data_IF_268166887727
#
_entry.id   IF_268166887727
#
_cell.length_a   1.000
_cell.length_b   1.000
_cell.length_c   1.000
_cell.angle_alpha   90.00
_cell.angle_beta   90.00
_cell.angle_gamma   90.00
#
_symmetry.space_group_name_H-M   'P 1'
#
loop_
_entity.id
_entity.type
_entity.pdbx_description
1 polymer ?
#
# COMPACT_ATOMS: atom_id res chain seq x y z
N UNK A 1 -16.24 -6.48 -23.52
CA UNK A 1 -14.21 -7.26 -22.85
C UNK A 1 -14.27 -6.64 -21.42
N UNK A 2 -13.47 -7.43 -20.38
CA UNK A 2 -13.22 -7.29 -19.05
C UNK A 2 -12.41 -6.11 -18.61
N UNK A 3 -12.86 -5.32 -17.81
CA UNK A 3 -12.10 -4.05 -17.64
C UNK A 3 -11.46 -4.40 -16.57
N UNK A 4 -9.66 -5.39 -16.17
CA UNK A 4 -8.80 -5.36 -15.20
C UNK A 4 -8.50 -4.77 -14.67
N UNK A 5 -8.41 -4.20 -13.22
CA UNK A 5 -7.41 -3.23 -12.51
C UNK A 5 -6.17 -4.07 -11.88
N UNK A 6 -5.16 -3.83 -11.49
CA UNK A 6 -4.20 -4.78 -10.69
C UNK A 6 -4.38 -3.51 -9.23
N UNK A 7 -3.98 -4.06 -8.44
CA UNK A 7 -3.89 -3.58 -7.08
C UNK A 7 -2.63 -4.74 -6.61
N UNK A 8 -2.13 -2.95 -5.79
CA UNK A 8 -0.64 -3.42 -5.55
C UNK A 8 -0.95 -3.13 -3.77
N UNK A 9 -0.84 -4.19 -2.97
CA UNK A 9 -0.43 -4.48 -1.36
C UNK A 9 0.38 -2.97 -0.77
N UNK A 10 0.38 -2.61 0.41
CA UNK A 10 1.38 -1.85 1.30
C UNK A 10 1.71 -2.37 1.97
N UNK A 11 2.72 -2.15 3.26
CA UNK A 11 3.58 -2.28 4.48
C UNK A 11 2.28 -3.47 5.30
N UNK A 12 2.94 -4.18 5.93
CA UNK A 12 2.12 -5.38 6.60
C UNK A 12 1.74 -6.40 5.51
N UNK A 13 2.29 -6.72 4.46
CA UNK A 13 1.78 -7.79 3.52
C UNK A 13 3.16 -8.49 3.29
N UNK A 14 4.48 -8.03 4.02
CA UNK A 14 5.13 -9.11 3.58
C UNK A 14 5.50 -9.91 4.68
N UNK A 15 6.67 -11.12 3.92
CA UNK A 15 7.03 -12.30 4.92
C UNK A 15 8.12 -12.87 4.38
N UNK A 16 8.85 -13.46 4.89
CA UNK A 16 10.01 -14.11 4.39
C UNK A 16 9.89 -15.11 2.94
N UNK A 17 10.74 -14.80 2.23
CA UNK A 17 11.11 -16.25 0.86
C UNK A 17 9.57 -15.35 0.21
N UNK A 18 8.80 -14.13 -0.04
CA UNK A 18 7.63 -13.52 -0.52
C UNK A 18 8.59 -13.75 -2.15
N UNK A 19 7.82 -14.29 -3.51
CA UNK A 19 8.39 -13.79 -5.08
C UNK A 19 9.47 -15.00 -5.09
N UNK A 20 10.39 -15.91 -4.12
CA UNK A 20 11.19 -16.72 -4.39
C UNK A 20 10.62 -17.62 -5.57
N UNK A 21 9.96 -18.47 -5.22
CA UNK A 21 9.34 -19.55 -6.21
C UNK A 21 9.06 -19.01 -7.62
N UNK A 22 8.94 -17.28 -7.70
CA UNK A 22 8.42 -16.97 -9.00
C UNK A 22 9.97 -16.43 -9.33
N UNK A 23 10.72 -16.31 -8.82
CA UNK A 23 12.20 -15.50 -9.04
C UNK A 23 13.27 -17.18 -9.97
N UNK A 24 12.64 -18.51 -9.39
CA UNK A 24 13.30 -19.24 -9.93
C UNK A 24 12.74 -19.93 -10.93
N UNK A 25 11.49 -19.38 -11.11
CA UNK A 25 10.98 -20.21 -12.18
C UNK A 25 10.87 -19.07 -13.34
N UNK A 26 10.87 -17.61 -13.29
CA UNK A 26 10.84 -16.60 -14.58
C UNK A 26 11.53 -15.88 -14.66
N UNK A 27 12.72 -15.67 -15.58
CA UNK A 27 13.73 -14.79 -15.39
C UNK A 27 13.16 -13.06 -15.36
N UNK A 28 12.28 -12.89 -16.07
CA UNK A 28 11.79 -11.49 -15.78
C UNK A 28 11.35 -11.10 -14.77
N UNK A 29 11.13 -11.82 -13.47
CA UNK A 29 10.44 -11.89 -11.80
C UNK A 29 12.29 -11.74 -11.67
N UNK A 30 13.36 -12.54 -12.27
CA UNK A 30 14.78 -12.72 -11.22
C UNK A 30 15.45 -11.56 -11.72
N UNK A 31 15.38 -10.79 -12.97
CA UNK A 31 15.65 -9.13 -13.59
C UNK A 31 15.08 -7.84 -12.60
N UNK A 32 13.87 -8.40 -11.65
CA UNK A 32 13.46 -7.17 -11.24
C UNK A 32 14.14 -6.99 -9.57
N UNK A 33 14.60 -8.26 -9.16
CA UNK A 33 15.30 -8.67 -7.88
C UNK A 33 16.63 -7.59 -8.55
N UNK A 34 17.53 -8.36 -9.33
CA UNK A 34 18.34 -8.05 -9.86
C UNK A 34 18.66 -6.28 -9.82
N UNK A 35 17.60 -5.89 -10.73
CA UNK A 35 17.80 -4.38 -10.49
C UNK A 35 17.45 -4.25 -9.28
N UNK A 36 16.30 -4.17 -8.83
CA UNK A 36 16.35 -3.50 -7.22
C UNK A 36 17.63 -4.04 -6.22
N UNK A 37 18.14 -4.86 -6.73
CA UNK A 37 19.85 -5.03 -5.85
C UNK A 37 20.61 -4.13 -6.06
N UNK A 38 20.58 -4.00 -7.82
CA UNK A 38 21.44 -2.93 -8.02
C UNK A 38 21.15 -1.31 -7.70
N UNK A 39 19.98 -1.17 -7.44
CA UNK A 39 19.49 0.27 -7.75
C UNK A 39 19.90 0.71 -6.35
N UNK A 40 19.61 0.01 -5.40
CA UNK A 40 19.76 0.38 -3.28
C UNK A 40 21.26 0.06 -3.09
N UNK A 41 22.31 -0.66 -4.05
CA UNK A 41 23.12 -1.66 -3.74
C UNK A 41 23.31 -2.56 -2.63
N UNK A 42 22.14 -3.27 -2.57
CA UNK A 42 22.12 -4.29 -1.27
C UNK A 42 21.25 -5.59 -2.32
N UNK A 43 21.57 -6.79 -1.17
CA UNK A 43 21.25 -7.99 -2.01
C UNK A 43 19.58 -8.11 -1.42
N UNK A 44 18.65 -7.96 -2.80
CA UNK A 44 17.37 -7.98 -2.43
C UNK A 44 16.95 -8.85 -1.57
N UNK A 45 17.56 -10.14 -2.66
CA UNK A 45 16.68 -11.89 -2.88
C UNK A 45 17.52 -12.00 -1.31
N UNK A 46 19.11 -11.35 -0.76
CA UNK A 46 19.34 -12.16 0.60
C UNK A 46 18.44 -11.24 1.41
N UNK A 47 17.98 -10.25 1.39
CA UNK A 47 16.92 -9.53 2.67
C UNK A 47 15.75 -10.34 2.68
N UNK A 48 15.09 -10.29 1.53
CA UNK A 48 13.36 -10.87 1.48
C UNK A 48 13.79 -12.02 1.48
N UNK A 49 14.83 -13.07 1.04
CA UNK A 49 14.60 -14.77 1.42
C UNK A 49 15.50 -15.24 2.31
N UNK A 50 16.24 -15.00 2.60
CA UNK A 50 17.39 -15.28 4.31
C UNK A 50 17.40 -14.40 5.09
N UNK A 51 16.69 -13.52 5.60
CA UNK A 51 17.13 -12.44 6.63
C UNK A 51 15.88 -12.50 7.59
N UNK A 52 16.10 -11.94 8.78
CA UNK A 52 15.47 -11.98 10.15
C UNK A 52 13.56 -11.26 9.48
N UNK A 53 12.81 -12.21 10.25
CA UNK A 53 11.51 -11.50 10.24
C UNK A 53 11.88 -9.74 10.95
N UNK A 54 12.32 -9.82 11.56
CA UNK A 54 12.44 -8.36 12.42
C UNK A 54 13.11 -7.29 11.14
N UNK A 55 14.48 -7.60 10.85
CA UNK A 55 14.99 -6.88 9.94
C UNK A 55 13.98 -7.01 8.72
N UNK A 56 13.50 -7.46 8.18
CA UNK A 56 12.40 -7.41 6.94
C UNK A 56 11.20 -6.55 7.61
N UNK A 57 10.82 -6.65 8.59
CA UNK A 57 10.23 -5.72 9.42
C UNK A 57 10.01 -4.33 9.71
N UNK A 58 11.70 -4.03 9.48
CA UNK A 58 11.80 -1.77 9.41
C UNK A 58 11.43 -1.72 8.21
N UNK A 59 10.80 -0.22 8.14
CA UNK A 59 9.82 0.27 7.37
C UNK A 59 10.70 0.49 6.19
N UNK A 60 12.20 0.82 5.86
CA UNK A 60 12.97 1.32 5.47
C UNK A 60 13.31 -0.07 4.67
N UNK A 61 13.50 -1.43 5.08
CA UNK A 61 13.44 -2.98 4.33
C UNK A 61 12.07 -2.77 4.08
N UNK A 62 10.59 -3.25 4.85
CA UNK A 62 9.75 -3.87 3.95
C UNK A 62 9.05 -3.15 3.04
N UNK A 63 9.58 -1.48 2.64
CA UNK A 63 8.91 -0.81 1.62
C UNK A 63 9.63 -1.42 0.23
N UNK A 64 10.41 -0.98 -0.17
CA UNK A 64 11.53 -1.76 -1.29
C UNK A 64 11.29 -2.96 -1.25
N UNK A 65 11.31 -4.00 -0.66
CA UNK A 65 10.87 -5.88 -0.39
C UNK A 65 9.66 -5.67 -0.82
N UNK A 66 8.20 -4.86 -0.67
CA UNK A 66 7.34 -5.14 -0.86
C UNK A 66 7.13 -4.43 -2.73
N UNK A 67 7.79 -3.33 -2.76
CA UNK A 67 7.86 -3.29 -4.00
C UNK A 67 8.18 -3.96 -5.42
N UNK A 68 9.40 -4.15 -4.84
CA UNK A 68 10.09 -5.29 -5.62
C UNK A 68 9.40 -6.81 -5.94
N UNK A 69 8.45 -7.31 -4.72
CA UNK A 69 8.23 -8.62 -5.00
C UNK A 69 7.04 -8.08 -5.85
N UNK A 70 6.38 -7.08 -5.59
CA UNK A 70 5.02 -6.81 -6.22
C UNK A 70 5.15 -6.43 -7.83
N UNK A 71 6.06 -5.72 -8.25
CA UNK A 71 6.93 -5.08 -9.46
C UNK A 71 6.94 -6.77 -10.15
N UNK A 72 7.91 -7.52 -9.57
CA UNK A 72 8.32 -8.90 -10.36
C UNK A 72 7.07 -9.64 -10.33
N UNK A 73 5.87 -10.04 -9.57
CA UNK A 73 4.77 -10.65 -10.00
C UNK A 73 3.99 -9.96 -11.20
N UNK A 74 4.09 -8.50 -11.42
CA UNK A 74 3.37 -7.86 -12.67
C UNK A 74 4.04 -8.15 -13.49
N UNK A 75 5.53 -8.08 -13.50
CA UNK A 75 6.19 -8.61 -15.15
C UNK A 75 6.00 -10.13 -15.54
N UNK A 76 5.45 -10.94 -14.23
CA UNK A 76 5.23 -11.78 -14.77
C UNK A 76 3.53 -12.43 -15.27
N UNK A 77 3.26 -11.96 -14.56
CA UNK A 77 1.86 -11.41 -15.15
C UNK A 77 1.29 -11.40 -16.72
N UNK A 78 2.61 -10.07 -16.93
CA UNK A 78 2.56 -9.49 -18.28
C UNK A 78 3.13 -10.48 -19.45
N UNK A 79 4.42 -11.13 -19.05
CA UNK A 79 4.85 -12.40 -19.71
C UNK A 79 3.75 -13.35 -20.13
N UNK A 80 2.71 -13.57 -19.55
CA UNK A 80 1.61 -14.63 -19.38
C UNK A 80 0.38 -13.79 -20.06
N UNK A 81 0.64 -12.71 -20.61
CA UNK A 81 -0.78 -12.24 -21.81
C UNK A 81 -1.45 -10.94 -20.46
N UNK A 82 -1.47 -11.27 -19.34
CA UNK A 82 -2.07 -10.15 -18.44
C UNK A 82 -1.97 -8.88 -17.78
N UNK A 83 -2.50 -7.97 -18.77
CA UNK A 83 -2.41 -6.52 -18.39
C UNK A 83 -3.31 -5.60 -17.98
N UNK A 84 -2.85 -4.98 -16.96
CA UNK A 84 -4.43 -4.16 -16.24
C UNK A 84 -4.78 -2.85 -17.18
N UNK A 85 -5.77 -2.38 -17.17
CA UNK A 85 -6.46 -0.99 -18.15
C UNK A 85 -6.43 -0.15 -16.90
N UNK A 86 -6.39 -0.06 -15.84
CA UNK A 86 -6.26 0.65 -14.28
C UNK A 86 -5.16 0.09 -13.66
N UNK A 87 -4.79 1.13 -12.97
CA UNK A 87 -4.10 0.39 -11.18
C UNK A 87 -4.53 1.66 -10.43
N UNK A 88 -4.56 0.73 -9.18
CA UNK A 88 -4.26 1.31 -7.66
C UNK A 88 -3.23 0.46 -6.68
N UNK A 89 -2.93 1.25 -5.59
CA UNK A 89 -2.05 0.50 -4.72
C UNK A 89 -2.35 1.57 -3.23
N UNK A 90 -2.43 0.26 -2.12
CA UNK A 90 -2.39 0.94 -0.35
C UNK A 90 -1.49 1.36 -0.27
N UNK A 91 -1.25 2.50 0.46
CA UNK A 91 -0.03 3.75 0.59
C UNK A 91 1.05 3.58 0.11
N UNK A 92 2.26 2.08 0.10
CA UNK A 92 3.18 1.95 -0.55
C UNK A 92 2.84 1.45 -1.87
N UNK A 93 2.15 0.33 -2.35
CA UNK A 93 1.38 0.18 -2.93
C UNK A 93 1.31 1.06 -3.94
N UNK A 94 0.65 2.09 -3.81
CA UNK A 94 0.76 3.89 -4.97
C UNK A 94 2.27 3.68 -5.94
N UNK A 95 2.71 3.58 -5.46
CA UNK A 95 4.32 3.71 -5.91
C UNK A 95 4.11 2.54 -7.07
N UNK A 96 4.07 0.86 -6.68
CA UNK A 96 3.63 0.23 -7.45
C UNK A 96 2.97 -0.28 -8.11
N UNK A 97 1.82 0.82 -8.69
CA UNK A 97 1.10 1.30 -9.40
C UNK A 97 1.51 2.33 -10.22
N UNK A 98 2.14 3.40 -9.84
CA UNK A 98 2.83 4.57 -10.37
C UNK A 98 4.22 4.01 -11.56
N UNK A 99 4.70 2.41 -11.16
CA UNK A 99 5.73 1.88 -12.30
C UNK A 99 4.99 1.06 -13.15
N UNK A 100 3.76 0.54 -12.77
CA UNK A 100 2.93 -0.43 -13.44
C UNK A 100 2.36 0.87 -14.83
N UNK A 101 2.21 2.02 -14.09
CA UNK A 101 1.88 2.98 -15.36
C UNK A 101 2.12 3.52 -15.89
N UNK A 102 3.52 3.39 -15.67
CA UNK A 102 4.74 3.57 -16.55
C UNK A 102 5.40 5.22 -16.42
N UNK A 103 4.93 5.35 -15.21
CA UNK A 103 5.05 6.92 -14.74
C UNK A 103 6.79 7.30 -13.81
N UNK A 104 6.92 6.15 -12.99
CA UNK A 104 8.11 6.24 -12.24
C UNK A 104 8.41 5.04 -12.98
N UNK A 105 10.03 5.20 -13.10
CA UNK A 105 11.36 3.96 -13.15
C UNK A 105 11.02 3.35 -12.09
N UNK A 106 11.13 1.93 -12.29
CA UNK A 106 11.07 0.63 -11.04
C UNK A 106 12.38 1.40 -10.43
N UNK A 107 13.72 1.48 -10.56
CA UNK A 107 14.56 2.00 -10.13
C UNK A 107 14.92 3.26 -9.14
N UNK A 108 14.14 4.26 -9.68
CA UNK A 108 13.66 5.32 -8.72
C UNK A 108 12.90 4.84 -7.87
N UNK A 109 11.97 4.53 -7.73
CA UNK A 109 10.53 3.88 -7.27
C UNK A 109 11.65 3.11 -6.32
N UNK A 110 11.98 2.30 -6.10
CA UNK A 110 12.08 1.58 -5.26
C UNK A 110 13.43 2.52 -4.43
N UNK A 111 14.30 3.03 -4.82
CA UNK A 111 15.51 4.32 -3.96
C UNK A 111 14.73 4.99 -3.12
N UNK A 112 13.09 5.48 -3.73
CA UNK A 112 11.90 6.55 -3.21
C UNK A 112 11.45 5.54 -1.91
N UNK A 113 10.86 5.03 -2.26
CA UNK A 113 10.42 3.71 -1.28
C UNK A 113 10.93 3.80 0.08
N UNK A 114 12.68 3.43 -0.06
CA UNK A 114 13.32 3.19 0.58
C UNK A 114 13.86 4.53 1.81
N UNK A 115 13.86 5.34 0.78
CA UNK A 115 13.99 7.04 1.70
C UNK A 115 12.90 7.24 2.51
N UNK A 116 11.35 6.91 1.97
CA UNK A 116 10.43 7.04 1.89
C UNK A 116 10.04 6.02 3.49
N UNK A 117 10.30 5.07 3.65
CA UNK A 117 10.53 4.43 4.88
C UNK A 117 11.38 5.18 6.05
N UNK A 118 12.58 5.22 5.76
CA UNK A 118 13.57 5.69 6.48
C UNK A 118 12.74 6.97 7.10
N UNK A 119 12.36 8.11 6.22
CA UNK A 119 11.70 8.91 6.52
C UNK A 119 10.47 9.13 7.55
N UNK A 120 9.49 8.34 7.47
CA UNK A 120 8.73 7.89 7.71
C UNK A 120 8.82 6.99 9.71
N UNK A 121 9.48 6.44 9.30
CA UNK A 121 10.18 5.86 10.38
C UNK A 121 10.78 6.71 11.68
N UNK A 122 11.80 7.63 11.11
CA UNK A 122 12.23 8.64 11.77
C UNK A 122 11.67 10.11 12.29
N UNK A 123 10.62 10.10 11.56
CA UNK A 123 9.84 11.58 12.26
C UNK A 123 9.28 11.59 13.38
N UNK A 124 8.42 10.12 14.00
CA UNK A 124 8.66 9.92 15.18
C UNK A 124 9.31 9.06 15.97
N UNK A 125 9.55 9.39 17.08
CA UNK A 125 10.27 8.63 17.88
C UNK A 125 9.86 7.11 18.36
N UNK A 126 10.93 6.11 18.25
CA UNK A 126 10.20 4.83 18.66
C UNK A 126 9.37 5.08 19.85
N UNK A 127 8.09 4.20 20.31
CA UNK A 127 7.15 4.09 21.12
C UNK A 127 6.07 5.49 21.72
N UNK A 128 6.32 6.33 20.72
CA UNK A 128 5.83 7.82 20.53
C UNK A 128 4.00 7.10 19.70
N UNK A 129 4.05 6.60 19.11
CA UNK A 129 3.45 6.15 17.65
C UNK A 129 2.84 5.15 17.92
N UNK A 130 1.45 4.71 17.91
CA UNK A 130 0.60 3.71 17.28
C UNK A 130 -0.49 4.25 16.45
N UNK A 131 -0.88 2.93 15.81
CA UNK A 131 -1.84 2.48 14.97
C UNK A 131 -3.16 1.05 15.85
N UNK A 132 -4.55 0.82 15.22
CA UNK A 132 -5.43 0.62 15.94
C UNK A 132 -6.21 0.10 14.40
N UNK A 133 -6.64 -0.71 14.14
CA UNK A 133 -7.20 -1.50 12.99
C UNK A 133 -9.26 -1.07 13.89
N UNK A 134 -9.58 -0.58 13.68
CA UNK A 134 -11.04 -0.45 14.33
C UNK A 134 -12.35 -1.45 13.45
N UNK A 135 -13.19 -2.51 13.75
CA UNK A 135 -14.11 -3.23 13.38
C UNK A 135 -15.28 -3.44 13.47
N UNK A 136 -16.00 -3.34 12.49
CA UNK A 136 -17.51 -3.40 12.66
C UNK A 136 -18.19 -2.30 13.24
N UNK A 137 -17.39 -0.95 12.86
CA UNK A 137 -18.13 0.71 13.12
C UNK A 137 -18.43 1.23 12.46
N UNK A 138 -19.17 2.31 12.49
CA UNK A 138 -19.43 3.38 11.66
C UNK A 138 -18.46 4.16 11.36
N UNK A 139 -18.36 4.55 10.04
CA UNK A 139 -17.15 5.67 9.94
C UNK A 139 -17.21 6.82 10.66
N UNK A 140 -18.36 7.25 10.98
CA UNK A 140 -18.59 8.81 11.96
C UNK A 140 -18.34 9.00 13.35
N UNK A 141 -18.93 7.31 13.90
CA UNK A 141 -18.18 6.63 15.46
C UNK A 141 -16.77 6.94 15.51
N UNK A 142 -15.97 6.49 14.55
CA UNK A 142 -14.86 6.12 14.57
C UNK A 142 -14.33 7.87 14.74
N UNK A 143 -14.38 8.86 13.61
CA UNK A 143 -13.86 9.60 13.64
C UNK A 143 -14.55 10.96 15.22
N UNK A 144 -15.80 10.57 15.71
CA UNK A 144 -15.97 11.05 16.80
C UNK A 144 -15.06 10.17 18.19
N UNK A 145 -14.75 8.91 17.71
CA UNK A 145 -13.52 8.53 19.01
C UNK A 145 -12.81 9.01 18.62
N UNK A 146 -11.66 9.08 18.04
CA UNK A 146 -10.62 10.12 17.32
C UNK A 146 -10.60 11.70 18.01
N UNK A 147 -11.96 12.55 18.07
CA UNK A 147 -12.02 13.87 18.45
C UNK A 147 -12.25 13.22 20.34
N UNK A 148 -12.85 12.90 20.06
CA UNK A 148 -13.24 12.66 22.08
C UNK A 148 -11.72 12.34 22.77
N UNK A 149 -10.92 11.51 22.13
CA UNK A 149 -9.63 11.17 22.54
C UNK A 149 -8.40 12.12 22.31
N UNK A 150 -8.87 13.18 21.33
CA UNK A 150 -7.64 14.38 21.53
C UNK A 150 -7.00 15.15 22.19
N UNK A 151 -7.39 15.20 23.44
CA UNK A 151 -6.77 15.65 24.48
C UNK A 151 -6.14 15.07 24.84
N UNK A 152 -5.62 13.84 24.91
CA UNK A 152 -4.83 13.38 25.29
C UNK A 152 -3.37 13.11 24.05
N UNK A 153 -3.69 13.70 23.11
CA UNK A 153 -2.83 13.73 22.12
C UNK A 153 -3.62 13.66 20.37
N UNK A 154 -2.79 13.47 19.64
CA UNK A 154 -2.73 13.78 18.07
C UNK A 154 -3.62 12.21 18.10
N UNK A 155 -4.74 11.95 17.36
CA UNK A 155 -5.08 10.90 16.99
C UNK A 155 -6.21 10.66 16.15
N UNK A 156 -5.66 10.34 14.44
CA UNK A 156 -6.72 10.51 13.37
C UNK A 156 -7.04 9.43 12.71
N UNK A 157 -7.83 9.17 11.73
CA UNK A 157 -8.30 8.37 10.85
C UNK A 157 -6.94 8.29 10.05
N UNK A 158 -6.29 7.24 9.75
CA UNK A 158 -5.19 6.99 9.02
C UNK A 158 -5.55 6.34 8.04
N UNK A 159 -6.46 5.07 7.35
CA UNK A 159 -6.46 4.39 6.49
C UNK A 159 -8.34 4.05 6.47
N UNK A 160 -9.00 4.13 5.33
CA UNK A 160 -10.29 4.14 5.54
C UNK A 160 -10.28 2.73 4.48
N UNK A 161 -10.13 1.49 4.87
CA UNK A 161 -9.99 0.23 4.05
C UNK A 161 -11.24 -0.35 3.20
N UNK A 162 -12.25 -0.29 4.00
CA UNK A 162 -13.73 -0.38 3.46
C UNK A 162 -14.83 -0.64 4.15
N UNK A 163 -15.96 -0.86 4.19
CA UNK A 163 -16.74 -0.44 4.98
C UNK A 163 -16.60 -1.40 6.32
N UNK A 164 -16.97 -0.64 7.37
CA UNK A 164 -16.97 -1.25 9.19
C UNK A 164 -14.93 -1.34 9.14
N UNK A 165 -14.34 -1.38 8.28
CA UNK A 165 -12.97 -1.22 8.47
C UNK A 165 -11.85 0.05 8.19
N UNK A 166 -11.42 0.81 9.29
CA UNK A 166 -10.50 2.01 9.51
C UNK A 166 -9.91 1.72 10.67
N UNK A 167 -8.69 1.92 9.69
CA UNK A 167 -7.16 2.70 11.19
C UNK A 167 -7.13 3.61 11.60
N UNK A 168 -7.41 4.36 12.44
CA UNK A 168 -6.89 5.16 13.72
C UNK A 168 -5.75 5.10 13.91
N UNK A 169 -4.83 6.35 13.41
CA UNK A 169 -3.34 6.34 13.88
C UNK A 169 -3.03 7.76 14.96
N UNK A 170 -1.93 8.07 15.52
CA UNK A 170 -1.27 9.23 16.89
C UNK A 170 -0.74 8.85 17.40
N UNK A 171 -0.51 9.47 17.89
CA UNK A 171 0.74 9.38 19.61
C UNK A 171 -0.56 8.35 20.81
N UNK A 172 0.29 7.13 21.15
CA UNK A 172 0.15 6.06 21.59
C UNK A 172 -0.83 5.98 22.87
N UNK A 173 -1.29 7.30 23.46
CA UNK A 173 -1.97 6.97 24.69
C UNK A 173 -3.45 7.44 24.03
N UNK A 174 -3.44 8.71 23.25
CA UNK A 174 -4.57 9.33 22.11
C UNK A 174 -5.27 8.04 21.32
N UNK A 175 -4.83 7.13 20.46
CA UNK A 175 -4.54 6.16 19.88
C UNK A 175 -5.60 4.82 20.91
N UNK A 176 -4.66 4.86 22.10
CA UNK A 176 -5.21 3.48 22.90
C UNK A 176 -6.59 4.42 23.85
N UNK A 177 -7.16 5.09 23.89
CA UNK A 177 -8.02 5.99 24.43
C UNK A 177 -9.02 5.92 22.94
N UNK A 178 -8.69 6.36 22.12
CA UNK A 178 -9.88 5.97 20.98
C UNK A 178 -10.12 4.69 20.72
N UNK A 179 -9.32 3.82 20.57
CA UNK A 179 -9.69 2.68 20.59
C UNK A 179 -10.76 1.97 21.65
N UNK A 180 -10.38 2.48 22.45
CA UNK A 180 -11.30 2.27 24.04
C UNK A 180 -12.51 2.66 23.58
N UNK A 181 -12.71 3.49 23.66
CA UNK A 181 -14.10 4.92 23.27
C UNK A 181 -14.89 4.23 21.43
N UNK A 182 -13.88 3.51 20.68
CA UNK A 182 -14.82 2.73 19.78
C UNK A 182 -15.47 1.13 19.79
N UNK A 183 -14.93 0.81 21.05
CA UNK A 183 -15.18 -0.36 21.62
C UNK A 183 -16.81 0.33 22.14
N UNK A 184 -16.49 0.74 22.92
CA UNK A 184 -17.84 1.56 23.67
C UNK A 184 -19.37 1.79 23.07
N UNK A 185 -18.47 2.67 21.52
CA UNK A 185 -19.65 2.98 20.60
C UNK A 185 -20.38 1.75 19.86
N UNK A 186 -19.57 0.38 20.17
CA UNK A 186 -19.68 -0.30 19.43
C UNK A 186 -19.40 -1.41 18.48
N UNK A 187 -17.56 -1.00 18.14
CA UNK A 187 -17.02 -1.80 17.61
C UNK A 187 -17.01 -3.31 17.89
N UNK A 188 -16.91 -3.86 16.98
CA UNK A 188 -16.73 -5.70 16.89
C UNK A 188 -15.33 -5.97 17.55
N UNK A 189 -14.20 -5.07 17.39
CA UNK A 189 -13.15 -5.00 17.61
C UNK A 189 -12.07 -3.84 17.47
N UNK A 190 -11.32 -3.74 18.42
CA UNK A 190 -10.36 -2.59 17.92
C UNK A 190 -8.75 -3.15 18.42
N UNK A 191 -8.14 -3.24 17.53
CA UNK A 191 -6.43 -4.53 17.88
C UNK A 191 -5.65 -3.35 17.17
N UNK A 192 -5.14 -3.19 18.44
CA UNK A 192 -3.64 -2.37 18.28
C UNK A 192 -2.16 -3.29 17.01
N UNK A 193 -1.85 -2.62 16.27
CA UNK A 193 -1.17 -3.07 15.68
C UNK A 193 0.41 -3.44 15.44
N UNK A 194 1.41 -3.97 15.10
CA UNK A 194 2.87 -4.00 15.41
C UNK A 194 3.38 -3.17 15.23
N UNK A 195 3.18 -2.04 14.85
CA UNK A 195 3.90 -0.94 14.16
C UNK A 195 4.16 0.65 15.38
N UNK A 196 4.91 0.91 15.25
CA UNK A 196 5.75 2.04 16.25
C UNK A 196 5.33 3.57 15.61
N UNK A 197 5.27 3.93 14.24
CA UNK A 197 5.03 5.19 13.92
C UNK A 197 3.58 5.05 13.21
N UNK A 198 3.15 6.56 13.64
CA UNK A 198 1.71 6.93 13.32
C UNK A 198 1.83 7.04 11.84
N UNK A 199 1.59 6.24 10.61
CA UNK A 199 1.61 6.35 9.57
C UNK A 199 -0.22 7.21 8.96
N UNK A 200 0.58 8.06 8.23
CA UNK A 200 -0.97 8.62 7.36
C UNK A 200 -1.35 9.61 8.52
N UNK A 201 -0.59 10.44 9.65
CA UNK A 201 -1.01 11.14 10.00
C UNK A 201 -0.14 12.74 10.12
N UNK A 202 -1.05 13.35 10.32
CA UNK A 202 -0.68 14.92 10.46
C UNK A 202 0.88 15.00 11.41
N UNK A 203 1.46 13.77 12.09
CA UNK A 203 2.65 13.77 12.88
C UNK A 203 3.39 13.73 11.98
N UNK A 204 3.20 13.53 10.61
CA UNK A 204 4.30 12.69 9.71
C UNK A 204 4.39 13.84 8.26
N UNK A 205 3.67 15.36 8.53
CA UNK A 205 4.17 16.20 8.19
C UNK A 205 5.32 16.46 7.40
N UNK A 206 6.25 16.64 8.22
CA UNK A 206 7.63 17.10 8.40
C UNK A 206 8.44 15.69 7.13
N UNK A 207 8.19 14.57 7.90
CA UNK A 207 8.64 13.28 6.84
C UNK A 207 8.55 13.91 5.26
N UNK A 208 7.05 14.63 5.43
CA UNK A 208 6.55 14.68 3.65
C UNK A 208 7.05 15.15 3.14
N UNK A 209 7.52 16.63 3.62
CA UNK A 209 8.40 17.67 3.47
C UNK A 209 9.88 17.79 3.25
N UNK A 210 10.50 16.58 3.88
CA UNK A 210 11.65 15.91 3.35
C UNK A 210 11.34 15.27 2.12
N UNK A 211 10.28 14.13 2.13
CA UNK A 211 10.07 13.33 0.56
C UNK A 211 10.24 14.50 -0.29
N UNK A 212 9.55 15.44 -0.49
CA UNK A 212 9.85 16.52 -1.49
C UNK A 212 10.76 16.39 -2.08
N UNK A 213 11.45 16.68 -1.52
CA UNK A 213 13.17 16.99 -2.00
C UNK A 213 13.48 15.79 -2.65
N UNK A 214 13.25 14.57 -2.17
CA UNK A 214 13.53 13.33 -2.96
C UNK A 214 12.85 13.37 -4.43
N UNK A 215 11.47 13.14 -4.59
CA UNK A 215 10.71 13.71 -5.17
C UNK A 215 10.29 14.61 -6.47
N UNK A 216 11.80 16.04 -6.26
CA UNK A 216 11.62 17.12 -6.60
C UNK A 216 13.31 16.38 -8.43
N UNK A 217 13.31 15.51 -7.74
CA UNK A 217 14.98 14.83 -8.52
C UNK A 217 14.60 13.84 -9.60
N UNK A 218 13.34 13.51 -9.59
CA UNK A 218 12.60 12.15 -10.38
C UNK A 218 12.20 12.79 -11.80
N UNK A 219 12.61 12.35 -12.63
CA UNK A 219 11.73 12.18 -13.94
C UNK A 219 10.12 11.46 -13.75
N UNK A 220 8.90 12.38 -14.00
CA UNK A 220 8.02 11.62 -14.43
C UNK A 220 7.38 11.56 -15.66
N UNK A 221 7.01 10.48 -16.00
CA UNK A 221 6.37 10.25 -17.75
C UNK A 221 5.45 10.18 -17.77
N UNK A 222 4.88 10.31 -18.90
CA UNK A 222 3.48 10.29 -19.05
C UNK A 222 2.54 8.91 -18.52
N UNK A 223 1.16 9.14 -18.19
CA UNK A 223 0.90 7.77 -18.10
C UNK A 223 0.33 6.58 -18.98
N UNK A 224 0.53 5.38 -19.29
CA UNK A 224 0.07 4.86 -20.15
C UNK A 224 -1.43 4.10 -19.42
N UNK A 225 -1.60 4.14 -18.67
CA UNK A 225 -2.57 3.45 -17.95
C UNK A 225 -3.38 4.07 -16.99
N UNK A 226 -4.21 4.56 -16.76
CA UNK A 226 -4.75 5.16 -15.88
C UNK A 226 -4.48 4.93 -14.01
N UNK A 227 -3.62 5.75 -12.93
CA UNK A 227 -3.91 5.41 -11.26
C UNK A 227 -4.60 6.01 -10.50
N UNK A 228 -5.34 5.58 -9.81
CA UNK A 228 -5.75 6.28 -8.48
C UNK A 228 -5.15 6.24 -7.39
N UNK A 229 -5.27 7.53 -6.79
CA UNK A 229 -4.43 7.68 -5.58
C UNK A 229 -4.96 8.15 -4.73
N UNK A 230 -3.98 7.62 -3.65
CA UNK A 230 -5.15 7.22 -2.40
C UNK A 230 -5.28 8.93 -1.41
N UNK A 231 -4.83 9.84 -1.96
CA UNK A 231 -5.10 11.34 -1.04
C UNK A 231 -6.47 11.43 -1.30
N UNK A 232 -7.33 11.31 -2.32
CA UNK A 232 -8.35 12.00 -2.85
C UNK A 232 -9.51 10.45 -3.59
N UNK A 233 -9.05 9.26 -3.63
CA UNK A 233 -9.66 8.34 -3.97
C UNK A 233 -10.42 8.57 -5.15
N UNK A 234 -9.39 9.29 -6.12
CA UNK A 234 -9.54 9.36 -7.84
C UNK A 234 -8.59 9.14 -8.24
N UNK A 235 -8.82 9.41 -9.76
CA UNK A 235 -7.56 9.19 -11.06
C UNK A 235 -6.74 10.67 -10.98
N UNK A 236 -5.25 9.82 -11.32
CA UNK A 236 -4.68 11.10 -10.75
C UNK A 236 -4.70 11.59 -12.75
N UNK A 237 -5.20 13.12 -12.95
CA UNK A 237 -5.15 13.53 -13.91
C UNK A 237 -4.11 14.01 -14.95
N UNK A 238 -2.72 14.50 -14.22
CA UNK A 238 -1.78 14.66 -14.88
C UNK A 238 -0.03 14.73 -13.94
N UNK A 239 0.54 13.84 -14.54
CA UNK A 239 1.87 13.68 -14.12
C UNK A 239 2.74 14.87 -12.97
N UNK A 240 2.09 15.85 -13.58
CA UNK A 240 2.78 17.26 -12.76
C UNK A 240 2.30 16.95 -11.32
N UNK A 241 0.73 16.57 -10.96
CA UNK A 241 0.46 15.90 -10.20
C UNK A 241 0.58 15.27 -9.21
N UNK A 242 1.86 14.27 -9.66
CA UNK A 242 2.05 12.84 -8.95
C UNK A 242 2.80 13.08 -7.06
N UNK A 243 3.96 14.19 -8.03
CA UNK A 243 4.94 14.42 -6.78
C UNK A 243 3.92 15.33 -5.61
N UNK A 244 3.31 15.86 -5.50
CA UNK A 244 2.45 16.94 -4.52
C UNK A 244 1.65 15.77 -3.89
N UNK A 245 0.56 14.81 -4.96
CA UNK A 245 0.03 13.68 -4.45
C UNK A 245 0.74 12.23 -3.06
N UNK A 246 1.86 12.26 -3.73
CA UNK A 246 3.38 11.63 -3.20
C UNK A 246 3.47 12.43 -1.77
N UNK A 247 3.77 13.86 -1.66
CA UNK A 247 4.12 14.14 -0.44
C UNK A 247 2.89 14.01 0.45
N UNK A 248 1.66 14.29 -0.08
CA UNK A 248 0.36 14.58 0.82
C UNK A 248 -0.32 13.50 0.83
N UNK A 249 -0.05 12.22 0.43
CA UNK A 249 0.03 10.94 1.02
C UNK A 249 0.85 10.24 2.16
N UNK A 250 1.74 10.99 2.53
CA UNK A 250 2.43 10.69 3.78
C UNK A 250 1.99 11.03 5.45
N UNK A 251 1.16 12.13 5.16
CA UNK A 251 0.55 12.81 6.57
C UNK A 251 -1.23 12.75 5.86
N UNK A 252 -1.59 12.19 4.72
CA UNK A 252 -2.86 12.17 4.99
C UNK A 252 -3.62 10.76 5.14
N UNK A 253 -5.07 10.70 4.94
CA UNK A 253 -5.80 9.30 5.11
C UNK A 253 -5.75 8.52 3.74
N UNK A 254 -5.42 7.85 3.88
CA UNK A 254 -5.69 6.51 2.26
C UNK A 254 -7.28 6.17 2.65
N UNK A 255 -8.06 6.83 1.28
CA UNK A 255 -8.58 6.44 1.04
C UNK A 255 -9.75 5.78 0.92
N UNK A 256 -8.62 4.26 0.50
CA UNK A 256 -8.65 3.01 -0.16
C UNK A 256 -10.15 2.50 -0.59
N UNK A 257 -11.16 2.70 0.12
CA UNK A 257 -12.90 2.27 -0.14
C UNK A 257 -12.91 3.43 -1.08
N UNK A 258 -12.64 4.58 -1.22
CA UNK A 258 -13.00 5.41 -2.63
C UNK A 258 -12.22 4.84 -3.60
N UNK A 259 -11.45 4.60 -3.82
CA UNK A 259 -10.56 4.50 -5.01
C UNK A 259 -10.77 2.76 -5.71
N UNK A 260 -11.32 1.95 -4.71
CA UNK A 260 -12.48 0.82 -5.15
C UNK A 260 -13.24 1.07 -5.96
N UNK A 261 -14.50 2.19 -5.13
CA UNK A 261 -15.40 2.31 -5.86
C UNK A 261 -15.30 3.35 -6.63
N UNK A 262 -14.25 4.00 -7.02
CA UNK A 262 -14.35 4.99 -8.02
C UNK A 262 -13.89 4.10 -9.44
N UNK A 263 -12.93 2.87 -9.34
CA UNK A 263 -12.53 2.36 -10.22
C UNK A 263 -14.12 1.08 -10.42
N UNK A 264 -15.14 0.99 -9.62
CA UNK A 264 -16.11 0.15 -9.89
C UNK A 264 -16.73 0.85 -10.63
N UNK A 265 -17.01 2.31 -10.38
CA UNK A 265 -18.04 3.12 -11.25
C UNK A 265 -17.72 3.43 -12.19
N UNK A 266 -15.89 3.29 -13.23
CA UNK A 266 -15.81 3.50 -14.19
C UNK A 266 -15.97 2.32 -15.04
N UNK A 267 -16.27 1.03 -14.21
CA UNK A 267 -16.96 -0.24 -14.90
C UNK A 267 -15.77 -0.96 -15.06
N UNK A 268 -14.89 -1.30 -13.81
CA UNK A 268 -13.76 -1.92 -13.62
C UNK A 268 -14.36 -3.45 -12.97
N UNK A 269 -14.47 -4.49 -13.39
CA UNK A 269 -14.93 -5.33 -12.61
C UNK A 269 -14.41 -6.94 -12.32
N UNK A 270 -13.15 -6.73 -13.02
CA UNK A 270 -12.29 -7.63 -12.14
C UNK A 270 -11.12 -7.26 -12.06
N UNK A 271 -10.56 -7.85 -10.28
CA UNK A 271 -9.29 -6.91 -9.52
C UNK A 271 -8.35 -8.19 -9.29
N UNK A 272 -7.03 -7.88 -9.55
CA UNK A 272 -5.97 -9.30 -9.27
C UNK A 272 -5.37 -8.43 -8.43
N UNK A 273 -5.51 -8.65 -7.12
CA UNK A 273 -4.06 -8.38 -6.02
C UNK A 273 -2.95 -8.98 -6.59
N UNK A 274 -1.83 -8.21 -6.51
CA UNK A 274 -0.95 -8.38 -7.28
C UNK A 274 0.67 -8.10 -6.35
N UNK A 275 0.96 -9.45 -5.44
CA UNK A 275 1.97 -8.61 -4.86
C UNK A 275 1.74 -9.92 -3.22
N UNK A 276 2.62 -9.64 -2.30
CA UNK A 276 2.39 -10.79 -0.94
C UNK A 276 0.71 -10.29 -0.54
N UNK A 277 0.58 -11.75 -0.36
CA UNK A 277 -0.94 -11.45 0.77
C UNK A 277 -2.40 -11.12 -0.14
N UNK A 278 -3.48 -11.21 0.60
CA UNK A 278 -4.50 -11.20 0.08
C UNK A 278 -5.87 -10.48 0.80
N UNK A 279 -5.45 -9.05 1.59
CA UNK A 279 -5.54 -8.02 1.78
C UNK A 279 -6.44 -7.31 1.43
N UNK A 280 -6.25 -6.79 0.34
CA UNK A 280 -7.10 -6.07 -0.38
C UNK A 280 -8.26 -6.53 -1.12
N UNK A 281 -7.62 -8.08 -1.89
CA UNK A 281 -8.74 -8.81 -2.15
C UNK A 281 -9.87 -8.95 -1.25
N UNK A 282 -9.87 -8.81 -0.15
CA UNK A 282 -10.64 -8.97 1.03
C UNK A 282 -11.69 -7.69 1.32
N UNK A 283 -10.89 -6.49 1.14
CA UNK A 283 -11.49 -5.25 1.21
C UNK A 283 -12.21 -4.36 0.26
N UNK A 284 -11.80 -5.14 -1.25
CA UNK A 284 -12.70 -5.14 -2.56
C UNK A 284 -14.25 -5.87 -2.25
N UNK A 285 -14.22 -7.36 -1.72
CA UNK A 285 -15.14 -8.03 -1.92
C UNK A 285 -16.53 -7.03 -0.38
N UNK A 286 -16.11 -6.39 0.40
CA UNK A 286 -16.55 -5.73 1.30
C UNK A 286 -17.21 -4.56 0.62
N UNK A 287 -16.27 -3.65 -0.30
CA UNK A 287 -17.00 -2.84 -0.57
C UNK A 287 -17.94 -3.27 -2.02
N UNK A 288 -17.87 -4.20 -2.50
CA UNK A 288 -18.86 -4.80 -3.68
C UNK A 288 -18.64 -6.17 -3.85
N UNK A 289 -19.63 -6.93 -4.09
CA UNK A 289 -19.57 -8.31 -3.63
C UNK A 289 -19.40 -8.62 -5.46
N UNK A 290 -20.47 -7.89 -6.25
CA UNK A 290 -20.17 -8.04 -7.82
C UNK A 290 -19.01 -8.37 -8.29
N UNK A 291 -17.93 -8.11 -8.12
CA UNK A 291 -16.74 -7.77 -8.89
C UNK A 291 -15.98 -8.88 -8.48
N UNK A 292 -15.17 -9.84 -9.78
CA UNK A 292 -14.45 -10.68 -9.79
C UNK A 292 -13.12 -9.95 -9.07
N UNK A 293 -12.41 -11.02 -8.20
CA UNK A 293 -11.31 -10.93 -7.21
C UNK A 293 -10.31 -11.92 -7.14
N UNK A 294 -9.17 -11.37 -8.03
CA UNK A 294 -8.17 -12.95 -7.74
C UNK A 294 -6.67 -12.24 -7.23
N UNK A 295 -6.13 -13.01 -7.00
CA UNK A 295 -4.47 -12.49 -6.40
C UNK A 295 -3.51 -13.10 -6.52
N UNK A 296 -2.19 -12.59 -7.14
CA UNK A 296 -1.38 -13.61 -7.77
C UNK A 296 0.21 -13.21 -6.53
N UNK A 297 0.13 -13.99 -5.75
CA UNK A 297 1.48 -13.65 -4.93
C UNK A 297 2.44 -14.74 -5.44
N UNK A 298 1.98 -15.84 -5.71
CA UNK A 298 3.04 -17.39 -6.35
C UNK A 298 2.42 -18.09 -7.25
N UNK A 299 3.18 -18.86 -7.46
CA UNK A 299 3.00 -19.80 -8.74
C UNK A 299 1.34 -20.86 -8.94
N UNK A 300 1.03 -21.29 -7.50
CA UNK A 300 -0.45 -21.37 -7.43
C UNK A 300 -1.04 -20.47 -7.78
N UNK A 301 -1.41 -19.38 -7.25
CA UNK A 301 -2.26 -18.24 -7.36
C UNK A 301 -2.27 -17.73 -8.91
N UNK A 302 -0.76 -17.71 -9.37
CA UNK A 302 -0.64 -17.30 -10.68
C UNK A 302 -1.67 -18.54 -11.72
N UNK A 303 -1.26 -19.66 -11.22
CA UNK A 303 -1.81 -20.70 -12.20
C UNK A 303 -3.42 -20.53 -12.12
N UNK A 304 -4.26 -20.22 -11.00
CA UNK A 304 -5.52 -20.15 -10.78
C UNK A 304 -5.75 -18.74 -11.33
N UNK A 305 -5.37 -17.28 -11.18
CA UNK A 305 -5.62 -16.64 -11.88
C UNK A 305 -6.15 -16.47 -13.57
N UNK A 306 -4.51 -17.61 -13.72
CA UNK A 306 -4.81 -17.49 -15.30
C UNK A 306 -6.31 -18.46 -15.68
N UNK A 307 -6.24 -19.76 -15.18
CA UNK A 307 -7.15 -20.36 -15.56
C UNK A 307 -8.86 -19.88 -15.43
N UNK A 308 -8.90 -18.54 -14.65
CA UNK A 308 -10.04 -17.93 -14.53
C UNK A 308 -10.30 -16.79 -15.26
N UNK A 309 -8.94 -16.23 -16.16
CA UNK A 309 -9.50 -15.27 -17.00
C UNK A 309 -9.45 -15.69 -18.47
N UNK A 310 -8.97 -17.14 -18.73
CA UNK A 310 -8.87 -17.50 -20.06
C UNK A 310 -10.45 -18.40 -19.60
#
# INVERSE_FOLDING_TARGET
MRKIAFVFPGQGAQYLGMGKELTEKYSVANKVFDEASKALNQDMKDLIFNSSEETLQLTENTQPAVLTTSVAIMEVLKAEGIEPSAVAGLSLGEYSALVASGVLSFSDAVKIVRERGQLMQNEVPVGIGAMAAILALEKSEVIRACENASHLGIVEPANYNCPGQIVIAGEKDAVKEAANLCKEYGAKKAILLPVSAPFHTSLLKGAGEKLNGVLERIEYKDFKIPVVANVNGDFIEKRESVKDLLVKQVSSPVLWENSVERLIKEGYDTFIEVGPGRSLGKFIKRVSRDVQVLNVEDSKSLLKTIKKLK
#
